data_IF_980403115999
#
_entry.id   IF_980403115999
#
_cell.length_a   1.000
_cell.length_b   1.000
_cell.length_c   1.000
_cell.angle_alpha   90.00
_cell.angle_beta   90.00
_cell.angle_gamma   90.00
#
_symmetry.space_group_name_H-M   'P 1'
#
loop_
_entity.id
_entity.type
_entity.pdbx_description
1 polymer ?
#
# COMPACT_ATOMS: atom_id res chain seq x y z
N UNK A 1 -9.39 -3.42 3.60
CA UNK A 1 -9.74 -1.60 2.45
C UNK A 1 -8.59 -1.05 3.37
N UNK A 2 -8.12 0.36 2.17
CA UNK A 2 -7.28 1.31 2.48
C UNK A 2 -7.60 2.07 3.96
N UNK A 3 -6.82 2.37 4.45
CA UNK A 3 -7.15 3.28 5.83
C UNK A 3 -7.93 4.54 5.27
N UNK A 4 -7.24 5.07 3.98
CA UNK A 4 -7.64 6.46 3.80
C UNK A 4 -9.01 6.96 3.21
N UNK A 5 -9.80 5.66 2.74
CA UNK A 5 -11.12 6.10 2.44
C UNK A 5 -11.84 5.73 3.47
N UNK A 6 -12.17 6.85 4.12
CA UNK A 6 -12.78 7.14 4.99
C UNK A 6 -14.32 7.45 4.86
N UNK A 7 -14.95 7.35 4.13
CA UNK A 7 -16.16 7.00 2.83
C UNK A 7 -16.36 5.37 3.32
N UNK A 8 -16.01 4.63 2.58
CA UNK A 8 -16.01 3.33 2.96
C UNK A 8 -15.84 2.49 4.00
N UNK A 9 -15.49 3.36 4.95
CA UNK A 9 -15.39 2.71 6.43
C UNK A 9 -16.62 3.04 7.12
N UNK A 10 -17.19 4.13 7.06
CA UNK A 10 -18.58 4.67 7.03
C UNK A 10 -19.63 4.04 6.34
N UNK A 11 -19.62 3.66 5.05
CA UNK A 11 -20.39 2.77 4.74
C UNK A 11 -20.40 1.11 5.46
N UNK A 12 -19.53 0.99 5.50
CA UNK A 12 -19.37 -0.90 6.42
C UNK A 12 -19.98 -0.66 8.29
N UNK A 13 -19.61 0.71 8.84
CA UNK A 13 -20.05 0.85 10.10
C UNK A 13 -21.74 0.90 9.93
N UNK A 14 -22.38 2.08 8.93
CA UNK A 14 -23.44 2.15 8.61
C UNK A 14 -24.56 0.55 8.39
N UNK A 15 -23.44 -0.02 7.33
CA UNK A 15 -24.12 -1.58 7.17
C UNK A 15 -23.82 -2.50 8.24
N UNK A 16 -22.82 -2.63 9.29
CA UNK A 16 -22.58 -3.28 10.31
C UNK A 16 -24.12 -2.95 11.31
N UNK A 17 -24.17 -1.63 11.65
CA UNK A 17 -25.27 -0.82 12.51
C UNK A 17 -26.67 -1.69 11.75
N UNK A 18 -27.19 -1.41 10.89
CA UNK A 18 -27.60 -1.83 10.42
C UNK A 18 -28.36 -3.49 10.14
N UNK A 19 -27.43 -4.08 10.82
CA UNK A 19 -27.32 -5.32 11.19
C UNK A 19 -27.18 -5.88 12.15
N UNK A 20 -27.39 -5.38 13.06
CA UNK A 20 -27.39 -5.65 15.01
C UNK A 20 -25.52 -5.65 14.88
N UNK A 21 -24.61 -5.72 14.17
CA UNK A 21 -23.29 -6.07 14.09
C UNK A 21 -22.36 -5.08 15.28
N UNK A 22 -21.56 -5.87 15.51
CA UNK A 22 -20.22 -4.88 16.22
C UNK A 22 -19.19 -4.75 15.03
N UNK A 23 -18.17 -3.52 15.17
CA UNK A 23 -17.80 -2.92 13.93
C UNK A 23 -15.88 -3.01 15.27
N UNK A 24 -15.19 -3.50 15.10
CA UNK A 24 -13.56 -3.78 15.53
C UNK A 24 -12.76 -3.16 14.40
N UNK A 25 -11.53 -2.21 14.72
CA UNK A 25 -10.80 -1.70 13.73
C UNK A 25 -9.63 -2.23 14.38
N UNK A 26 -8.96 -2.70 13.17
CA UNK A 26 -6.88 -3.52 13.46
C UNK A 26 -6.01 -2.79 12.47
N UNK A 27 -4.91 -2.85 12.71
CA UNK A 27 -4.19 -2.28 12.24
C UNK A 27 -4.07 -0.80 12.37
N UNK A 28 -2.41 -0.24 12.64
CA UNK A 28 -1.79 1.02 13.43
C UNK A 28 -2.47 2.29 12.42
N UNK A 29 -2.37 1.63 11.25
CA UNK A 29 -3.01 2.91 10.18
C UNK A 29 -4.15 3.42 10.20
N UNK A 30 -5.05 2.34 10.36
CA UNK A 30 -6.48 2.13 10.24
C UNK A 30 -7.26 2.83 11.46
N UNK A 31 -6.61 2.42 12.28
CA UNK A 31 -6.97 2.91 14.06
C UNK A 31 -6.89 4.57 14.32
N UNK A 32 -5.42 4.94 13.62
CA UNK A 32 -4.64 6.77 13.70
C UNK A 32 -5.94 7.19 12.69
N UNK A 33 -6.30 6.58 11.47
CA UNK A 33 -7.10 7.67 10.15
C UNK A 33 -8.61 7.73 11.11
N UNK A 34 -9.09 6.65 11.58
CA UNK A 34 -10.40 6.49 12.20
C UNK A 34 -10.34 7.29 13.05
N UNK A 35 -9.29 7.48 14.27
CA UNK A 35 -9.13 8.19 15.53
C UNK A 35 -9.11 9.61 14.93
N UNK A 36 -8.51 10.17 13.35
CA UNK A 36 -8.59 11.70 13.19
C UNK A 36 -9.78 11.99 12.43
N UNK A 37 -10.45 11.14 12.00
CA UNK A 37 -11.46 11.13 11.15
C UNK A 37 -12.89 11.15 12.33
N UNK A 38 -12.59 10.97 13.69
CA UNK A 38 -13.79 10.88 14.35
C UNK A 38 -13.82 12.32 15.45
N UNK A 39 -12.28 12.68 15.33
CA UNK A 39 -12.27 14.20 16.02
C UNK A 39 -12.39 15.54 15.30
N UNK A 40 -12.02 14.72 13.87
CA UNK A 40 -12.56 16.06 12.34
C UNK A 40 -14.04 15.99 11.75
N UNK A 41 -14.83 15.32 13.21
CA UNK A 41 -16.35 14.66 12.42
C UNK A 41 -16.71 14.89 11.37
N UNK A 42 -15.71 13.75 10.47
CA UNK A 42 -16.12 13.42 9.55
C UNK A 42 -16.56 12.16 8.83
N UNK A 43 -16.62 10.81 10.33
CA UNK A 43 -17.41 9.94 10.32
C UNK A 43 -18.11 10.14 11.79
N UNK A 44 -19.31 9.65 11.14
CA UNK A 44 -20.40 9.32 12.06
C UNK A 44 -20.68 7.87 12.68
N UNK A 45 -20.35 7.74 14.36
CA UNK A 45 -20.65 6.36 14.42
C UNK A 45 -21.80 6.14 15.29
N UNK A 46 -22.23 5.44 15.23
CA UNK A 46 -23.72 5.42 15.64
C UNK A 46 -23.70 4.54 16.87
N UNK A 47 -24.08 4.43 18.34
CA UNK A 47 -24.03 3.90 19.48
C UNK A 47 -23.81 2.79 20.13
N UNK A 48 -22.78 2.48 20.33
CA UNK A 48 -22.91 1.03 20.96
C UNK A 48 -22.32 0.15 19.27
N UNK A 49 -21.91 0.43 18.59
CA UNK A 49 -21.63 0.06 17.20
C UNK A 49 -20.28 -0.12 17.14
N UNK A 50 -19.16 0.27 17.70
CA UNK A 50 -17.58 0.57 17.38
C UNK A 50 -17.18 -0.05 18.78
N UNK A 51 -16.49 -0.90 18.87
CA UNK A 51 -15.96 -1.82 20.33
C UNK A 51 -14.69 -1.86 20.16
N UNK A 52 -13.85 -1.82 21.17
CA UNK A 52 -12.31 -2.14 21.11
C UNK A 52 -12.18 -3.92 20.55
N UNK A 53 -11.51 -4.20 20.21
CA UNK A 53 -11.08 -5.45 19.46
C UNK A 53 -10.87 -6.80 20.71
N UNK A 54 -10.45 -6.20 21.86
CA UNK A 54 -10.38 -7.45 22.82
C UNK A 54 -11.67 -7.41 23.79
N UNK A 55 -12.88 -6.32 23.15
CA UNK A 55 -14.41 -6.87 23.35
C UNK A 55 -14.50 -7.52 22.40
N UNK A 56 -14.62 -7.67 21.41
CA UNK A 56 -15.38 -8.41 20.29
C UNK A 56 -15.48 -10.06 20.51
N UNK A 57 -14.43 -10.57 21.41
CA UNK A 57 -15.16 -11.87 21.77
C UNK A 57 -16.63 -12.28 22.90
N UNK A 58 -16.76 -11.26 23.44
CA UNK A 58 -18.13 -11.17 23.98
C UNK A 58 -19.45 -11.14 22.91
N UNK A 59 -19.14 -10.83 21.74
CA UNK A 59 -20.09 -10.94 21.20
C UNK A 59 -20.14 -12.30 19.94
N UNK A 60 -21.32 -12.76 19.59
CA UNK A 60 -21.24 -13.88 18.90
C UNK A 60 -20.51 -14.01 17.51
N UNK A 61 -19.84 -14.90 16.91
CA UNK A 61 -18.98 -14.57 15.42
C UNK A 61 -20.20 -13.88 14.36
N UNK A 62 -21.28 -14.35 14.13
CA UNK A 62 -22.14 -13.22 12.96
C UNK A 62 -22.81 -12.34 13.03
N UNK A 63 -22.17 -11.70 15.06
CA UNK A 63 -22.18 -10.43 15.02
C UNK A 63 -21.22 -9.82 14.94
N UNK A 64 -19.74 -10.39 14.05
CA UNK A 64 -18.68 -9.58 14.60
C UNK A 64 -18.25 -8.99 13.11
N UNK A 65 -17.45 -7.61 12.82
CA UNK A 65 -16.77 -6.89 12.10
C UNK A 65 -15.59 -6.48 12.27
N UNK A 66 -14.41 -7.08 11.46
CA UNK A 66 -13.61 -6.53 11.55
C UNK A 66 -12.83 -5.66 9.96
N UNK A 67 -12.60 -4.88 10.56
CA UNK A 67 -12.17 -3.72 9.42
C UNK A 67 -10.37 -3.77 10.10
N UNK A 68 -9.62 -3.89 8.62
CA UNK A 68 -8.37 -4.24 8.48
C UNK A 68 -7.90 -3.91 7.24
N UNK A 69 -6.37 -3.48 7.94
CA UNK A 69 -5.27 -3.21 7.12
C UNK A 69 -4.75 -4.25 6.59
N UNK A 70 -3.81 -4.04 5.02
CA UNK A 70 -3.01 -5.15 4.50
C UNK A 70 -3.67 -6.03 3.18
N UNK A 71 -5.03 -4.98 2.92
CA UNK A 71 -5.16 -5.50 1.61
C UNK A 71 -4.68 -5.53 0.12
N UNK A 72 -3.19 -4.87 0.36
CA UNK A 72 -1.94 -4.83 -0.81
C UNK A 72 -0.98 -5.74 -0.45
N UNK A 73 -1.36 -6.91 0.33
CA UNK A 73 -0.49 -8.14 0.39
C UNK A 73 0.57 -7.77 1.22
N UNK A 74 0.77 -6.64 2.08
CA UNK A 74 1.96 -6.16 2.90
C UNK A 74 2.34 -7.11 3.95
N UNK A 75 3.32 -7.93 4.13
CA UNK A 75 3.76 -9.14 5.33
C UNK A 75 3.60 -8.64 6.78
N UNK A 76 3.93 -7.24 6.74
CA UNK A 76 3.59 -7.20 8.61
C UNK A 76 2.12 -6.26 8.91
N UNK A 77 1.13 -5.93 7.73
CA UNK A 77 0.08 -5.86 7.95
C UNK A 77 -0.80 -6.71 8.82
N UNK A 78 -2.25 -6.10 8.95
CA UNK A 78 -2.83 -7.21 10.05
C UNK A 78 -3.43 -8.49 9.20
N UNK A 79 -3.77 -8.50 8.18
CA UNK A 79 -4.22 -8.90 7.70
C UNK A 79 -3.33 -10.49 7.02
N UNK A 80 -2.50 -10.33 6.92
CA UNK A 80 -0.93 -10.76 6.50
C UNK A 80 -1.02 -11.58 7.32
N UNK A 81 -0.68 -10.89 8.79
CA UNK A 81 -0.57 -11.68 10.47
C UNK A 81 -2.01 -12.28 10.58
N UNK A 82 -3.22 -11.92 10.09
CA UNK A 82 -4.24 -12.87 10.27
C UNK A 82 -4.24 -14.67 9.36
N UNK A 83 -3.97 -14.45 8.53
CA UNK A 83 -3.62 -14.94 7.21
C UNK A 83 -2.52 -16.23 7.44
N UNK A 84 -1.36 -16.10 8.30
CA UNK A 84 -0.46 -16.85 8.66
C UNK A 84 -0.53 -16.91 9.94
N UNK A 85 -1.74 -16.96 10.45
CA UNK A 85 -2.08 -17.49 12.21
C UNK A 85 -0.85 -16.40 12.75
N UNK A 86 -0.26 -15.53 12.84
CA UNK A 86 0.74 -14.82 13.25
C UNK A 86 -0.07 -13.61 14.19
N UNK A 87 -1.08 -13.41 14.03
CA UNK A 87 -2.00 -12.36 14.69
C UNK A 87 -2.44 -13.28 16.03
N UNK A 88 -2.19 -12.17 17.28
CA UNK A 88 -2.26 -12.47 18.86
C UNK A 88 -3.85 -12.57 19.26
N UNK A 89 -4.69 -11.92 18.12
CA UNK A 89 -6.18 -11.93 18.75
C UNK A 89 -7.02 -12.35 17.81
N UNK A 90 -6.85 -12.42 16.63
CA UNK A 90 -7.58 -12.67 15.72
C UNK A 90 -6.97 -14.42 14.80
N UNK A 91 -7.56 -15.25 14.46
CA UNK A 91 -7.98 -15.95 13.90
C UNK A 91 -9.07 -16.50 13.15
N UNK A 92 -8.52 -16.28 11.59
CA UNK A 92 -9.33 -16.58 10.13
C UNK A 92 -9.71 -18.25 10.14
N UNK A 93 -10.78 -18.43 9.59
CA UNK A 93 -11.21 -20.18 9.95
C UNK A 93 -12.72 -20.22 9.10
N UNK A 94 -12.73 -21.52 8.66
CA UNK A 94 -14.22 -21.75 7.92
C UNK A 94 -15.15 -20.84 8.83
N UNK A 95 -16.45 -20.19 8.05
CA UNK A 95 -17.33 -19.54 8.41
C UNK A 95 -17.18 -18.23 8.13
N UNK A 96 -15.54 -18.09 8.46
CA UNK A 96 -15.94 -16.45 8.18
C UNK A 96 -15.64 -15.59 6.53
N UNK A 97 -15.63 -14.38 6.65
CA UNK A 97 -16.31 -14.01 5.51
C UNK A 97 -14.95 -12.99 5.16
N UNK A 98 -14.31 -12.98 4.40
CA UNK A 98 -13.01 -11.58 4.10
C UNK A 98 -13.25 -11.07 2.84
N UNK A 99 -13.73 -9.83 2.94
CA UNK A 99 -14.02 -8.62 2.07
C UNK A 99 -12.84 -7.97 1.52
N UNK A 100 -11.94 -7.91 0.08
CA UNK A 100 -10.91 -7.21 -0.15
C UNK A 100 -12.09 -6.08 -1.07
N UNK A 101 -12.04 -5.06 -0.11
CA UNK A 101 -12.75 -3.89 -0.78
C UNK A 101 -11.80 -2.82 -0.99
N UNK A 102 -10.66 -3.36 -2.33
CA UNK A 102 -9.69 -2.38 -2.64
C UNK A 102 -8.98 -3.39 -3.70
N UNK A 103 -8.84 -2.85 -4.63
CA UNK A 103 -8.19 -3.57 -5.87
C UNK A 103 -6.20 -3.72 -5.69
N UNK A 104 -5.62 -4.32 -6.31
CA UNK A 104 -4.14 -4.48 -6.12
C UNK A 104 -3.44 -3.58 -6.36
N UNK A 105 -2.71 -2.46 -5.82
CA UNK A 105 -1.55 -1.61 -6.78
C UNK A 105 -0.88 -2.43 -7.75
N UNK A 106 -0.95 -1.84 -8.88
CA UNK A 106 0.20 -2.71 -9.87
C UNK A 106 1.41 -3.31 -9.14
N UNK A 107 1.94 -4.72 -9.07
CA UNK A 107 3.06 -4.76 -8.58
C UNK A 107 2.82 -5.77 -7.56
N UNK A 108 1.78 -5.60 -6.96
CA UNK A 108 1.28 -6.06 -5.78
C UNK A 108 0.55 -7.52 -6.05
N UNK A 109 -0.05 -7.63 -7.11
CA UNK A 109 -1.03 -8.51 -7.72
C UNK A 109 -0.86 -10.37 -7.01
N UNK A 110 0.61 -10.31 -7.06
CA UNK A 110 1.24 -11.66 -6.41
C UNK A 110 1.30 -12.16 -4.63
N UNK A 111 1.59 -10.53 -4.17
CA UNK A 111 1.63 -10.78 -2.45
C UNK A 111 -0.42 -10.85 -1.96
N UNK A 112 -0.80 -10.04 -2.48
CA UNK A 112 -2.28 -10.35 -2.61
C UNK A 112 -2.67 -11.33 -2.65
N UNK A 113 -2.80 -12.16 -4.11
CA UNK A 113 -2.73 -13.70 -4.54
C UNK A 113 -2.58 -14.59 -3.38
N UNK A 114 -1.25 -14.19 -2.94
CA UNK A 114 -0.90 -15.34 -1.60
C UNK A 114 -1.88 -15.43 -0.36
N UNK A 115 -2.20 -13.74 -0.19
CA UNK A 115 -3.09 -13.43 1.25
C UNK A 115 -4.09 -14.33 1.02
N UNK A 116 -4.75 -14.18 -0.28
CA UNK A 116 -6.09 -14.91 -0.84
C UNK A 116 -5.66 -16.24 -0.75
N UNK A 117 -5.26 -17.05 -0.94
CA UNK A 117 -4.91 -18.23 -1.02
C UNK A 117 -4.75 -18.61 0.00
N UNK A 118 -3.62 -18.55 0.84
CA UNK A 118 -3.96 -18.26 2.69
C UNK A 118 -4.86 -18.76 2.85
N UNK A 119 -6.12 -17.70 2.89
CA UNK A 119 -7.36 -17.41 3.55
C UNK A 119 -8.11 -18.44 3.00
N UNK A 120 -8.06 -18.74 1.75
CA UNK A 120 -9.36 -19.72 1.08
C UNK A 120 -8.60 -21.49 1.88
N UNK A 121 -7.22 -21.72 1.97
CA UNK A 121 -6.80 -22.57 2.57
C UNK A 121 -7.24 -22.70 4.03
N UNK A 122 -7.66 -21.98 4.37
CA UNK A 122 -8.47 -22.23 5.85
C UNK A 122 -9.99 -22.30 6.19
N UNK A 123 -10.15 -22.41 5.06
CA UNK A 123 -11.95 -22.49 4.76
C UNK A 123 -12.56 -21.20 5.10
N UNK A 124 -11.87 -19.93 4.91
CA UNK A 124 -12.31 -18.63 4.80
C UNK A 124 -13.20 -18.20 3.49
N UNK A 125 -14.69 -17.72 3.68
CA UNK A 125 -15.40 -17.53 2.34
C UNK A 125 -14.29 -15.58 1.74
N UNK A 126 -13.62 -15.54 0.59
CA UNK A 126 -13.14 -14.36 -0.20
C UNK A 126 -13.70 -13.94 -0.95
N UNK A 127 -14.08 -12.85 -0.36
CA UNK A 127 -14.72 -12.05 -1.84
C UNK A 127 -13.66 -10.81 -2.33
N UNK A 128 -13.56 -10.59 -3.52
CA UNK A 128 -11.88 -10.29 -3.63
C UNK A 128 -12.38 -9.44 -5.46
N UNK A 129 -13.48 -9.55 -5.71
CA UNK A 129 -14.08 -8.73 -7.43
C UNK A 129 -15.62 -8.08 -6.75
N UNK A 130 -15.33 -7.06 -7.60
CA UNK A 130 -16.48 -6.28 -7.81
C UNK A 130 -16.69 -5.76 -6.42
N UNK A 131 -15.95 -5.83 -5.11
CA UNK A 131 -16.14 -5.31 -4.11
C UNK A 131 -15.27 -3.72 -3.94
N UNK A 132 -14.60 -3.47 -5.10
CA UNK A 132 -13.83 -1.96 -5.16
C UNK A 132 -14.33 -1.18 -6.48
N UNK A 133 -14.80 -0.04 -6.54
CA UNK A 133 -15.37 0.48 -7.34
C UNK A 133 -14.01 1.92 -7.05
N UNK A 134 -13.23 1.79 -8.57
CA UNK A 134 -12.22 2.52 -8.93
C UNK A 134 -12.67 4.43 -8.34
N UNK A 135 -11.98 5.17 -7.63
CA UNK A 135 -12.09 6.66 -7.56
C UNK A 135 -11.48 7.47 -8.96
N UNK A 136 -10.44 7.07 -9.85
CA UNK A 136 -10.51 7.40 -11.26
C UNK A 136 -11.47 7.10 -11.95
N UNK A 137 -11.65 8.91 -12.60
CA UNK A 137 -12.89 8.67 -13.81
C UNK A 137 -12.61 7.78 -15.43
N UNK A 138 -13.64 7.75 -15.45
CA UNK A 138 -13.64 6.77 -16.90
C UNK A 138 -13.99 7.95 -18.01
N UNK A 139 -13.59 7.00 -18.91
CA UNK A 139 -12.90 8.14 -20.49
C UNK A 139 -14.67 9.36 -20.53
N UNK A 140 -15.71 8.59 -20.29
CA UNK A 140 -16.83 9.37 -20.76
C UNK A 140 -17.21 10.19 -19.31
N UNK A 141 -16.60 10.03 -18.64
CA UNK A 141 -16.77 11.07 -16.95
C UNK A 141 -15.82 12.05 -17.08
N UNK A 142 -14.67 11.88 -17.92
CA UNK A 142 -13.41 13.00 -18.48
C UNK A 142 -14.14 13.86 -19.24
N UNK A 143 -14.90 13.48 -20.38
CA UNK A 143 -15.15 13.88 -21.42
C UNK A 143 -16.67 14.51 -21.13
N UNK A 144 -17.45 14.45 -19.88
CA UNK A 144 -18.42 15.25 -19.45
C UNK A 144 -17.72 16.38 -18.44
N UNK A 145 -16.76 16.08 -18.21
CA UNK A 145 -16.04 17.08 -17.51
C UNK A 145 -15.78 18.33 -18.14
N UNK A 146 -14.62 17.63 -19.52
CA UNK A 146 -14.31 18.92 -20.47
C UNK A 146 -15.83 19.73 -21.14
N UNK A 147 -16.60 18.95 -21.37
CA UNK A 147 -17.98 19.67 -22.22
C UNK A 147 -18.39 20.83 -21.01
N UNK A 148 -18.70 20.40 -19.78
CA UNK A 148 -18.63 21.24 -18.71
C UNK A 148 -18.40 21.85 -17.99
N UNK A 149 -17.05 22.07 -18.40
CA UNK A 149 -15.60 23.36 -17.83
C UNK A 149 -15.25 23.84 -19.48
N UNK A 150 -15.34 23.29 -20.61
CA UNK A 150 -14.81 24.02 -21.42
C UNK A 150 -13.20 24.51 -21.47
N UNK A 151 -12.88 23.66 -20.64
CA UNK A 151 -10.99 24.39 -19.92
C UNK A 151 -10.24 25.22 -21.45
N UNK A 152 -9.94 26.06 -21.28
CA UNK A 152 -8.57 26.83 -22.27
C UNK A 152 -7.54 25.96 -21.88
N UNK A 153 -6.57 25.28 -21.27
CA UNK A 153 -5.79 24.36 -21.31
C UNK A 153 -6.10 23.22 -20.30
N UNK A 154 -5.43 22.00 -21.23
CA UNK A 154 -5.50 20.52 -20.09
C UNK A 154 -4.20 20.17 -19.68
N UNK A 155 -4.05 19.85 -18.84
CA UNK A 155 -2.70 19.63 -17.95
C UNK A 155 -3.22 17.99 -17.48
N UNK A 156 -3.08 16.88 -18.40
CA UNK A 156 -2.95 15.59 -18.09
C UNK A 156 -1.99 15.17 -16.84
N UNK A 157 -2.28 14.78 -15.60
CA UNK A 157 -1.97 14.75 -14.34
C UNK A 157 -1.80 13.07 -13.73
N UNK A 158 -1.07 12.55 -13.24
CA UNK A 158 -1.19 10.96 -12.63
C UNK A 158 -1.00 9.54 -13.87
N UNK A 159 -0.37 9.37 -13.51
CA UNK A 159 -0.24 7.56 -14.00
C UNK A 159 1.35 7.76 -14.94
N UNK A 160 1.42 7.02 -15.45
CA UNK A 160 2.91 6.86 -16.25
C UNK A 160 2.56 7.75 -17.98
N UNK A 161 3.68 8.04 -18.82
CA UNK A 161 3.59 9.04 -19.73
C UNK A 161 2.38 8.04 -21.15
N UNK A 162 2.36 7.29 -21.02
CA UNK A 162 1.08 6.05 -21.98
C UNK A 162 -0.29 7.19 -21.20
N UNK A 163 -0.28 7.28 -20.33
CA UNK A 163 -1.74 7.72 -19.49
C UNK A 163 -1.64 9.19 -19.74
N UNK A 164 -1.01 9.59 -19.77
CA UNK A 164 -0.87 11.59 -19.73
C UNK A 164 -1.40 11.30 -21.41
N UNK A 165 -0.96 10.49 -22.27
CA UNK A 165 -0.41 10.75 -23.91
C UNK A 165 -2.24 10.40 -24.03
N UNK A 166 -2.63 9.08 -23.36
CA UNK A 166 -3.96 9.01 -23.45
C UNK A 166 -5.18 10.60 -23.24
N UNK A 167 -4.67 10.86 -21.91
CA UNK A 167 -5.27 11.76 -21.39
C UNK A 167 -5.42 13.03 -21.99
N UNK A 168 -4.20 13.64 -22.57
CA UNK A 168 -4.23 14.62 -23.78
C UNK A 168 -4.82 14.45 -25.42
N UNK A 169 -5.18 13.39 -25.79
CA UNK A 169 -6.14 13.08 -26.74
C UNK A 169 -7.11 12.96 -26.65
N UNK A 170 -7.91 12.19 -25.67
CA UNK A 170 -8.71 12.75 -24.91
C UNK A 170 -9.42 14.53 -24.92
N UNK A 171 -8.39 14.84 -24.45
CA UNK A 171 -8.76 16.64 -24.51
C UNK A 171 -8.94 17.16 -25.85
N UNK A 172 -7.71 16.49 -26.96
CA UNK A 172 -7.69 17.36 -28.12
C UNK A 172 -9.10 16.54 -28.43
N UNK A 173 -9.84 15.70 -28.75
CA UNK A 173 -10.97 15.21 -29.09
C UNK A 173 -12.26 16.15 -28.30
N UNK A 174 -12.50 17.00 -27.25
CA UNK A 174 -12.95 17.62 -26.44
C UNK A 174 -12.78 19.00 -27.09
N UNK A 175 -11.88 19.39 -28.23
CA UNK A 175 -11.94 20.46 -28.31
C UNK A 175 -11.07 21.49 -27.56
N UNK A 176 -9.96 20.81 -26.82
CA UNK A 176 -9.42 21.93 -26.69
C UNK A 176 -7.62 21.82 -27.55
N UNK A 177 -7.12 23.06 -27.84
CA UNK A 177 -6.49 23.10 -28.98
C UNK A 177 -4.56 22.28 -28.68
N UNK A 178 -4.17 22.05 -29.74
CA UNK A 178 -2.79 21.12 -29.42
C UNK A 178 -2.08 21.88 -28.16
N UNK A 179 -1.86 23.07 -28.89
CA UNK A 179 -0.62 23.86 -27.89
C UNK A 179 -1.35 24.28 -26.89
N UNK A 180 -2.60 23.79 -26.28
CA UNK A 180 -3.32 24.19 -24.96
C UNK A 180 -3.01 23.29 -24.05
N UNK A 181 -2.54 21.87 -24.93
CA UNK A 181 -2.30 20.56 -24.16
C UNK A 181 -0.75 20.13 -23.42
N UNK A 182 -0.59 20.62 -21.90
CA UNK A 182 0.16 20.34 -21.83
C UNK A 182 1.16 19.24 -21.28
N UNK A 183 1.52 18.71 -21.71
CA UNK A 183 2.23 17.21 -21.09
C UNK A 183 3.64 17.40 -20.25
N UNK A 184 3.60 17.41 -18.80
CA UNK A 184 4.24 17.68 -18.27
C UNK A 184 5.08 16.50 -17.51
N UNK A 185 6.37 16.82 -17.22
CA UNK A 185 7.20 15.54 -16.30
C UNK A 185 7.66 16.18 -14.89
N UNK A 186 8.00 15.73 -13.97
CA UNK A 186 8.39 15.69 -13.31
C UNK A 186 9.23 16.51 -12.78
N UNK A 187 9.46 17.83 -11.90
CA UNK A 187 10.63 18.35 -12.04
C UNK A 187 9.90 20.05 -12.93
N UNK A 188 8.85 19.74 -13.88
CA UNK A 188 8.20 20.68 -15.18
C UNK A 188 7.86 22.07 -14.08
N UNK A 189 8.36 23.45 -14.42
CA UNK A 189 7.18 24.16 -13.75
C UNK A 189 6.50 25.25 -15.10
N UNK A 190 5.36 25.13 -14.72
CA UNK A 190 4.30 25.46 -15.96
C UNK A 190 3.59 27.17 -15.19
N UNK A 191 4.45 27.81 -16.27
CA UNK A 191 3.26 29.25 -15.95
C UNK A 191 2.31 29.28 -16.57
N UNK A 192 1.26 29.63 -16.05
CA UNK A 192 -0.18 29.93 -16.97
C UNK A 192 -0.61 31.81 -16.56
N UNK A 193 -0.19 32.34 -17.69
CA UNK A 193 -0.48 34.14 -17.34
C UNK A 193 -2.27 34.18 -18.13
N UNK A 194 -2.63 35.06 -18.20
CA UNK A 194 -3.95 35.43 -19.14
C UNK A 194 -3.81 35.11 -20.64
N UNK A 195 -2.80 35.37 -21.07
CA UNK A 195 -2.91 35.25 -22.77
C UNK A 195 -1.81 33.89 -23.03
N UNK A 196 -0.88 33.18 -22.54
CA UNK A 196 -0.47 31.67 -22.17
C UNK A 196 -0.73 31.30 -21.51
N UNK A 197 0.20 29.55 -21.43
CA UNK A 197 0.48 29.09 -20.98
C UNK A 197 1.83 28.12 -21.16
N UNK A 198 2.85 28.36 -20.49
CA UNK A 198 4.48 27.72 -21.16
C UNK A 198 4.93 27.15 -19.83
N UNK A 199 5.90 25.83 -20.04
CA UNK A 199 6.72 25.50 -19.51
C UNK A 199 7.97 26.09 -19.66
N UNK A 200 8.49 27.31 -18.04
CA UNK A 200 8.90 28.12 -18.21
C UNK A 200 10.54 27.73 -17.71
N UNK A 201 10.88 26.41 -16.65
CA UNK A 201 11.88 25.66 -16.33
C UNK A 201 11.27 24.74 -15.72
N UNK A 202 12.48 23.95 -15.05
CA UNK A 202 12.48 22.97 -14.22
C UNK A 202 13.03 22.87 -12.97
N UNK A 203 12.37 22.42 -11.46
CA UNK A 203 13.12 22.02 -10.42
C UNK A 203 13.87 21.09 -9.85
N UNK A 204 14.70 20.69 -9.36
CA UNK A 204 15.09 19.34 -9.07
C UNK A 204 13.70 18.37 -8.59
N UNK A 205 14.46 17.51 -9.19
CA UNK A 205 13.48 16.08 -9.20
C UNK A 205 14.19 14.88 -9.03
N UNK A 206 13.26 13.71 -8.59
CA UNK A 206 14.08 11.88 -8.56
C UNK A 206 13.82 11.46 -7.12
N UNK A 207 14.25 10.52 -7.29
CA UNK A 207 14.61 10.02 -5.87
C UNK A 207 15.60 10.51 -4.71
N UNK A 208 15.31 10.62 -3.19
CA UNK A 208 15.99 11.01 -2.42
C UNK A 208 16.10 9.54 -1.25
N UNK A 209 17.30 8.93 -1.84
CA UNK A 209 17.35 7.83 -0.76
C UNK A 209 17.08 8.38 0.93
N UNK A 210 17.06 7.26 1.72
CA UNK A 210 16.89 7.98 3.50
C UNK A 210 17.33 6.52 4.00
N UNK A 211 18.09 6.93 4.69
CA UNK A 211 18.69 5.83 5.50
C UNK A 211 18.93 6.16 6.95
N UNK A 212 18.09 5.95 7.72
CA UNK A 212 17.96 6.30 9.24
C UNK A 212 18.02 7.83 9.08
N UNK A 213 19.04 8.48 9.88
CA UNK A 213 19.09 10.22 9.75
C UNK A 213 20.13 10.26 8.63
N UNK A 214 20.51 9.71 8.08
CA UNK A 214 21.58 9.92 6.38
C UNK A 214 19.65 10.38 5.47
N UNK A 215 20.12 11.72 5.24
CA UNK A 215 19.02 11.99 3.29
C UNK A 215 20.33 12.12 2.24
N UNK A 216 19.97 11.44 1.02
CA UNK A 216 20.40 11.40 0.11
C UNK A 216 22.04 11.07 0.05
N UNK A 217 22.61 10.08 1.59
CA UNK A 217 23.65 9.50 1.24
C UNK A 217 23.90 8.36 0.86
N UNK A 218 23.04 7.78 0.25
CA UNK A 218 22.76 6.42 -0.19
C UNK A 218 23.14 6.16 -1.59
N UNK A 219 24.62 5.78 -1.93
CA UNK A 219 25.18 5.98 -2.94
C UNK A 219 24.44 4.52 -4.29
N UNK A 220 25.22 4.96 -5.33
CA UNK A 220 24.76 3.57 -6.28
C UNK A 220 25.74 2.32 -5.56
N UNK A 221 26.70 2.10 -4.81
CA UNK A 221 27.19 1.34 -4.32
C UNK A 221 26.82 0.58 -3.52
N UNK A 222 26.20 1.67 -2.30
CA UNK A 222 25.73 1.06 -1.21
C UNK A 222 24.28 0.09 -1.33
N UNK A 223 23.58 0.58 -2.47
CA UNK A 223 22.17 -0.11 -2.50
C UNK A 223 22.45 -1.16 -3.67
N UNK A 224 23.93 -1.90 -4.39
CA UNK A 224 24.10 -2.45 -5.18
C UNK A 224 24.50 -3.49 -4.15
N UNK A 225 25.41 -3.65 -3.47
CA UNK A 225 25.58 -4.27 -1.92
C UNK A 225 24.80 -4.54 -0.90
N UNK A 226 23.91 -3.93 -0.62
CA UNK A 226 22.64 -4.14 -0.14
C UNK A 226 21.57 -5.51 -1.00
N UNK A 227 21.87 -5.13 -2.36
CA UNK A 227 20.96 -6.03 -3.31
C UNK A 227 21.78 -7.54 -3.56
N UNK A 228 23.03 -7.34 -3.11
CA UNK A 228 23.95 -8.85 -3.38
C UNK A 228 23.83 -9.45 -1.93
N UNK A 229 23.91 -8.82 -0.61
CA UNK A 229 23.68 -9.09 0.47
C UNK A 229 22.14 -10.14 0.67
N UNK A 230 21.30 -9.05 0.00
CA UNK A 230 19.73 -9.49 0.00
C UNK A 230 19.53 -10.62 -0.43
N UNK A 231 20.39 -11.02 -2.01
CA UNK A 231 20.40 -12.37 -2.61
C UNK A 231 21.32 -13.46 -2.29
N UNK A 232 22.53 -13.13 -2.10
CA UNK A 232 23.59 -13.99 -1.53
C UNK A 232 23.87 -14.06 -0.03
N UNK A 233 23.40 -13.64 0.94
CA UNK A 233 23.79 -13.28 2.43
C UNK A 233 25.25 -12.96 2.48
N UNK A 234 25.99 -13.02 4.03
CA UNK A 234 26.94 -12.94 4.02
C UNK A 234 27.68 -13.99 4.89
N UNK A 235 28.72 -14.72 4.98
CA UNK A 235 29.43 -15.31 5.95
C UNK A 235 30.46 -14.82 6.37
N UNK A 236 30.64 -14.71 7.00
CA UNK A 236 32.15 -14.23 7.95
C UNK A 236 32.96 -15.77 8.85
N UNK A 237 33.86 -16.30 8.59
CA UNK A 237 34.84 -17.10 8.88
C UNK A 237 35.49 -16.64 9.80
N UNK A 238 35.88 -16.74 11.20
CA UNK A 238 37.16 -16.04 12.17
C UNK A 238 37.80 -17.42 12.20
N UNK A 239 39.13 -16.88 12.44
CA UNK A 239 40.12 -17.90 12.48
C UNK A 239 41.38 -17.51 13.45
N UNK A 240 42.33 -18.32 14.27
CA UNK A 240 43.07 -18.10 14.97
C UNK A 240 44.31 -19.00 14.60
N UNK A 241 44.70 -18.48 13.51
CA UNK A 241 46.38 -19.57 13.47
C UNK A 241 47.75 -19.36 14.19
N UNK A 242 48.43 -20.21 14.26
CA UNK A 242 49.50 -19.62 14.81
C UNK A 242 50.64 -19.56 14.00
N UNK A 243 51.29 -18.17 14.14
CA UNK A 243 52.18 -17.21 13.19
C UNK A 243 53.38 -18.56 12.31
N UNK A 244 53.68 -19.33 12.90
CA UNK A 244 54.79 -20.07 12.36
C UNK A 244 54.60 -21.50 11.60
N UNK A 245 53.61 -22.09 12.41
CA UNK A 245 53.32 -23.62 12.18
C UNK A 245 51.79 -23.90 11.29
N UNK A 246 50.95 -22.70 10.99
CA UNK A 246 49.64 -22.12 10.48
C UNK A 246 48.87 -23.07 11.26
N UNK A 247 49.24 -23.93 11.84
CA UNK A 247 48.42 -24.69 13.24
C UNK A 247 47.00 -23.56 13.81
N UNK A 248 45.64 -24.03 13.40
CA UNK A 248 44.45 -23.52 13.85
C UNK A 248 44.91 -23.69 15.63
N UNK A 249 44.40 -22.47 16.56
CA UNK A 249 44.44 -22.32 17.86
C UNK A 249 43.38 -22.18 17.65
N UNK A 250 42.44 -21.52 17.13
CA UNK A 250 40.91 -21.69 17.86
C UNK A 250 39.82 -20.79 16.57
N UNK A 251 38.72 -21.11 16.59
CA UNK A 251 37.88 -21.33 15.65
C UNK A 251 37.31 -22.67 15.25
N UNK A 252 36.98 -22.72 13.83
CA UNK A 252 36.35 -22.04 13.26
C UNK A 252 34.94 -21.06 14.15
N UNK A 253 35.07 -19.78 14.19
CA UNK A 253 34.15 -18.85 14.65
C UNK A 253 32.88 -18.36 13.26
N UNK A 254 31.94 -19.07 13.12
CA UNK A 254 31.00 -18.66 11.89
C UNK A 254 29.98 -17.81 12.25
N UNK A 255 29.52 -16.58 11.29
CA UNK A 255 28.58 -15.54 11.60
C UNK A 255 28.17 -15.38 10.18
N UNK A 256 26.74 -15.79 10.17
CA UNK A 256 25.91 -15.34 8.98
C UNK A 256 24.86 -14.66 8.88
N UNK A 257 24.64 -13.98 8.16
CA UNK A 257 23.55 -12.76 7.63
C UNK A 257 22.94 -13.45 6.43
N UNK A 258 21.63 -13.36 6.53
CA UNK A 258 20.60 -13.84 4.83
C UNK A 258 20.51 -15.04 4.47
N UNK A 259 20.99 -16.05 5.30
CA UNK A 259 21.04 -17.59 5.30
C UNK A 259 20.62 -18.61 6.71
N UNK A 260 20.50 -19.48 6.33
CA UNK A 260 20.63 -20.19 7.70
C UNK A 260 21.92 -21.42 7.48
N UNK A 261 22.52 -20.62 8.62
CA UNK A 261 23.74 -22.08 8.47
C UNK A 261 22.93 -23.22 9.54
N UNK A 262 22.29 -24.29 8.54
CA UNK A 262 22.01 -25.44 9.44
C UNK A 262 23.45 -26.24 9.91
N UNK A 263 23.64 -26.35 11.08
CA UNK A 263 24.36 -27.11 12.10
C UNK A 263 24.24 -28.41 11.69
N UNK A 264 25.18 -29.40 10.81
CA UNK A 264 24.53 -30.77 10.66
C UNK A 264 25.54 -31.10 11.62
N UNK A 265 25.13 -31.75 12.68
CA UNK A 265 25.63 -32.62 13.54
C UNK A 265 26.39 -34.20 13.52
#
# INVERSE_FOLDING_TARGET
TFASNVDRVQQIINTAYKFGRKVAVEGRSMVNILDTAIKLECINIPENTLVDLDQMKNYPDEQQVIITTGSQGESMAALSRMANNMHRKITIGAGDTVIFSSNPIPGNEKSVTKIINELLRKGADVIFQDAHVSGHACQEEIKLIYALTKPKYAIPVHGEYKHLKAGAKLAETMGVQKDHIMLMQSGDILTIGQEKAEITGQVPHGCVMVDGLGVGDVGNIVLRDRQMLSQNGLLIVVLTLEKYSNQLLAGPDIVSRGFCVCERI
#
